data_IF_022838790224
#
_entry.id   IF_022838790224
#
_cell.length_a   1.000
_cell.length_b   1.000
_cell.length_c   1.000
_cell.angle_alpha   90.00
_cell.angle_beta   90.00
_cell.angle_gamma   90.00
#
_symmetry.space_group_name_H-M   'P 1'
#
loop_
_entity.id
_entity.type
_entity.pdbx_description
1 polymer ?
#
# COMPACT_ATOMS: atom_id res chain seq x y z
N UNK A 1 3.08 -1.67 7.53
CA UNK A 1 2.82 -0.93 6.09
C UNK A 1 4.14 -1.21 5.66
N UNK A 2 4.44 -1.39 3.99
CA UNK A 2 5.63 -1.42 3.12
C UNK A 2 5.77 -0.30 2.35
N UNK A 3 6.75 0.41 1.82
CA UNK A 3 6.85 1.36 1.04
C UNK A 3 8.05 1.05 0.40
N UNK A 4 8.11 1.85 -0.62
CA UNK A 4 9.00 0.82 -1.49
C UNK A 4 9.22 1.89 -3.05
N UNK A 5 10.06 2.35 -3.57
CA UNK A 5 10.53 2.76 -4.94
C UNK A 5 10.48 1.79 -6.25
N UNK A 6 10.36 2.25 -7.63
CA UNK A 6 11.13 1.44 -8.42
C UNK A 6 11.53 2.41 -9.69
N UNK A 7 12.65 2.23 -9.95
CA UNK A 7 13.37 2.74 -10.70
C UNK A 7 13.58 2.29 -12.18
N UNK A 8 12.95 2.51 -13.18
CA UNK A 8 12.84 1.68 -14.79
C UNK A 8 14.04 2.27 -15.40
N UNK A 9 15.40 1.68 -15.95
CA UNK A 9 16.01 2.68 -16.68
C UNK A 9 15.55 3.55 -18.10
N UNK A 10 15.56 4.45 -18.28
CA UNK A 10 15.05 5.10 -19.09
C UNK A 10 13.72 5.85 -18.77
N UNK A 11 13.14 5.61 -17.47
CA UNK A 11 12.07 6.45 -17.27
C UNK A 11 12.34 7.52 -16.20
N UNK A 12 12.75 8.67 -16.49
CA UNK A 12 13.23 10.42 -15.87
C UNK A 12 12.62 9.73 -14.35
N UNK A 13 11.58 9.89 -13.77
CA UNK A 13 10.77 9.80 -12.78
C UNK A 13 10.66 7.97 -12.06
N UNK A 14 10.75 7.89 -10.82
CA UNK A 14 10.26 6.96 -10.27
C UNK A 14 9.39 6.33 -10.05
N UNK A 15 8.56 5.28 -9.80
CA UNK A 15 7.46 4.64 -9.39
C UNK A 15 7.53 4.76 -7.83
N UNK A 16 6.43 5.28 -7.02
CA UNK A 16 6.38 4.89 -5.64
C UNK A 16 5.29 4.26 -5.36
N UNK A 17 5.44 3.32 -4.22
CA UNK A 17 4.38 2.71 -3.79
C UNK A 17 4.37 2.20 -2.30
N UNK A 18 3.10 2.46 -1.74
CA UNK A 18 2.65 1.84 -0.57
C UNK A 18 2.04 1.23 0.00
N UNK A 19 2.22 -0.26 0.36
CA UNK A 19 1.65 -1.48 0.47
C UNK A 19 1.23 -1.64 1.85
N UNK A 20 -0.07 -1.86 2.24
CA UNK A 20 -0.73 -2.12 3.48
C UNK A 20 -0.84 -3.64 3.62
N UNK A 21 -0.20 -4.49 4.49
CA UNK A 21 -0.64 -5.94 4.69
C UNK A 21 -1.67 -5.83 6.16
N UNK A 22 -3.09 -6.46 6.13
CA UNK A 22 -3.33 -6.84 7.11
C UNK A 22 -3.70 -8.29 7.51
N UNK A 23 -3.06 -8.53 8.74
CA UNK A 23 -2.75 -10.02 9.22
C UNK A 23 -3.93 -10.82 9.45
N UNK A 24 -4.81 -10.18 10.21
CA UNK A 24 -6.35 -11.01 10.22
C UNK A 24 -6.69 -10.78 8.88
N UNK A 25 -6.64 -9.97 7.99
CA UNK A 25 -7.01 -10.63 6.40
C UNK A 25 -6.76 -11.71 5.75
N UNK A 26 -5.33 -11.84 6.27
CA UNK A 26 -4.35 -13.04 5.51
C UNK A 26 -4.51 -14.23 7.05
N UNK A 27 -5.03 -14.38 8.03
CA UNK A 27 -5.84 -15.25 8.72
C UNK A 27 -7.29 -16.06 8.31
N UNK A 28 -8.05 -14.50 7.69
CA UNK A 28 -9.18 -15.50 6.97
C UNK A 28 -9.07 -15.61 5.45
N UNK A 29 -7.90 -15.30 4.66
CA UNK A 29 -7.96 -16.07 3.63
C UNK A 29 -6.98 -17.29 4.02
N UNK A 30 -6.63 -18.29 4.60
CA UNK A 30 -6.09 -19.22 5.18
C UNK A 30 -4.79 -19.29 4.92
N UNK A 31 -4.47 -18.16 5.22
CA UNK A 31 -2.48 -18.03 5.65
C UNK A 31 -1.57 -18.50 4.28
N UNK A 32 -2.32 -18.44 3.05
CA UNK A 32 -1.62 -18.37 1.58
C UNK A 32 -0.04 -18.04 2.27
N UNK A 33 1.38 -18.53 1.72
CA UNK A 33 2.54 -18.76 1.86
C UNK A 33 2.89 -17.89 0.91
N UNK A 34 2.01 -17.29 -0.41
CA UNK A 34 2.42 -16.71 -0.94
C UNK A 34 0.97 -15.95 -1.83
N UNK A 35 1.13 -15.33 -2.69
CA UNK A 35 0.11 -15.32 -3.75
C UNK A 35 -0.08 -16.26 -4.80
N UNK A 36 -1.10 -16.53 -5.19
CA UNK A 36 -1.59 -17.65 -5.82
C UNK A 36 -1.16 -17.41 -7.57
N UNK A 37 -1.33 -17.94 -8.34
CA UNK A 37 -1.02 -18.06 -9.53
C UNK A 37 -2.53 -16.67 -10.33
N UNK A 38 -2.12 -16.19 -10.99
CA UNK A 38 -3.07 -14.99 -11.59
C UNK A 38 -3.65 -14.21 -10.36
N UNK A 39 -3.33 -14.57 -9.05
CA UNK A 39 -2.97 -13.26 -8.38
C UNK A 39 -2.02 -11.93 -7.92
N UNK A 40 -2.76 -10.83 -8.27
CA UNK A 40 -1.57 -9.46 -7.95
C UNK A 40 -1.93 -8.62 -6.83
N UNK A 41 -0.76 -7.84 -6.47
CA UNK A 41 -1.18 -7.18 -5.49
C UNK A 41 -2.41 -6.21 -4.99
N UNK A 42 -2.90 -5.65 -6.31
CA UNK A 42 -2.99 -4.53 -6.84
C UNK A 42 -5.41 -5.11 -6.38
N UNK A 43 -5.48 -6.73 -6.69
CA UNK A 43 -6.07 -7.70 -5.89
C UNK A 43 -5.93 -8.67 -5.19
N UNK A 44 -5.93 -8.44 -3.75
CA UNK A 44 -5.39 -9.21 -3.09
C UNK A 44 -6.37 -8.90 -1.83
N UNK A 45 -7.09 -10.14 -0.93
CA UNK A 45 -8.01 -9.82 -0.08
C UNK A 45 -7.08 -9.27 1.68
N UNK A 46 -6.27 -9.23 1.18
CA UNK A 46 -5.32 -8.99 2.71
C UNK A 46 -4.02 -8.71 2.59
N UNK A 47 -3.91 -7.75 1.57
CA UNK A 47 -2.79 -6.95 0.96
C UNK A 47 -3.86 -5.04 0.15
N UNK A 48 -3.58 -4.48 0.70
CA UNK A 48 -3.76 -3.20 0.03
C UNK A 48 -2.66 -2.36 -0.46
N UNK A 49 -2.52 -2.18 -1.92
CA UNK A 49 -1.55 -1.47 -2.71
C UNK A 49 -2.10 0.10 -3.74
N UNK A 50 -1.45 1.10 -3.34
CA UNK A 50 -1.55 2.23 -3.57
C UNK A 50 -0.29 2.71 -4.58
N UNK A 51 -0.28 3.79 -5.90
CA UNK A 51 0.99 4.71 -6.12
C UNK A 51 0.24 5.83 -5.70
N UNK A 52 1.89 6.04 -5.02
CA UNK A 52 2.07 7.52 -4.72
C UNK A 52 2.92 8.42 -5.79
N UNK A 53 2.90 8.23 -7.29
CA UNK A 53 3.28 8.91 -8.03
C UNK A 53 2.67 10.47 -8.20
N UNK A 54 1.61 10.64 -7.72
CA UNK A 54 0.66 12.04 -8.06
C UNK A 54 2.03 13.01 -6.40
N UNK A 55 2.29 12.07 -5.42
CA UNK A 55 3.41 12.70 -4.48
C UNK A 55 4.81 12.81 -5.32
N UNK A 56 5.51 11.90 -6.37
CA UNK A 56 6.10 11.60 -7.15
C UNK A 56 6.20 13.10 -7.97
N UNK A 57 5.20 13.36 -8.64
CA UNK A 57 4.89 14.06 -9.63
C UNK A 57 5.02 15.88 -8.75
N UNK A 58 4.92 16.22 -7.47
CA UNK A 58 4.68 17.39 -7.04
C UNK A 58 5.74 17.51 -6.65
N UNK A 59 6.83 16.32 -6.08
CA UNK A 59 7.96 16.85 -5.66
C UNK A 59 9.19 17.03 -6.45
N UNK A 60 9.38 15.95 -7.36
CA UNK A 60 10.18 15.91 -8.53
C UNK A 60 10.70 17.67 -8.99
N UNK A 61 12.09 17.58 -8.89
CA UNK A 61 13.17 16.20 -8.50
C UNK A 61 13.68 16.29 -7.30
N UNK A 62 13.11 16.37 -6.43
CA UNK A 62 13.36 16.05 -4.65
C UNK A 62 13.23 14.39 -4.24
N UNK A 63 14.07 14.04 -3.94
CA UNK A 63 13.73 12.41 -3.30
C UNK A 63 13.04 12.36 -2.13
N UNK A 64 12.26 11.61 -2.21
CA UNK A 64 11.35 10.79 -0.84
C UNK A 64 12.53 10.37 -0.57
N UNK A 65 12.59 10.34 1.33
CA UNK A 65 13.73 9.69 1.83
C UNK A 65 12.90 8.48 2.55
N UNK A 66 11.95 8.71 3.14
CA UNK A 66 10.78 8.51 3.98
C UNK A 66 9.15 8.16 3.85
N UNK A 67 8.24 7.37 4.72
CA UNK A 67 6.98 7.58 4.35
C UNK A 67 6.75 6.95 5.79
N UNK A 68 6.09 7.96 6.52
CA UNK A 68 5.35 8.00 7.63
C UNK A 68 4.02 7.80 8.39
N UNK A 69 3.06 6.50 8.02
CA UNK A 69 1.67 6.74 8.54
C UNK A 69 1.70 6.87 9.47
N UNK A 70 0.46 8.15 9.82
CA UNK A 70 -0.10 8.55 11.10
C UNK A 70 -1.48 7.29 11.66
N UNK A 71 -0.67 6.51 12.95
CA UNK A 71 -1.22 5.45 13.39
C UNK A 71 -2.61 5.69 13.96
N UNK A 72 -3.09 7.54 14.30
CA UNK A 72 -4.16 8.17 14.50
C UNK A 72 -5.22 8.15 13.57
N UNK A 73 -4.57 8.36 12.42
CA UNK A 73 -5.37 8.55 10.98
C UNK A 73 -6.25 7.27 10.32
N UNK A 74 -5.49 5.64 10.86
CA UNK A 74 -6.10 4.93 10.33
C UNK A 74 -7.39 4.48 10.71
N UNK A 75 -8.21 4.29 9.63
CA UNK A 75 -9.50 3.98 10.28
C UNK A 75 -10.12 3.57 8.73
N UNK A 76 -11.78 2.71 9.02
CA UNK A 76 -12.13 1.54 8.14
C UNK A 76 -12.80 2.60 7.12
N UNK A 77 -12.83 4.19 7.85
CA UNK A 77 -13.79 4.87 6.54
C UNK A 77 -15.77 4.56 6.91
N UNK A 78 -15.78 3.66 7.93
CA UNK A 78 -17.05 3.61 8.49
C UNK A 78 -17.36 4.28 9.71
N UNK A 79 -18.69 4.91 9.98
CA UNK A 79 -18.94 5.74 11.22
C UNK A 79 -19.05 4.42 11.58
N UNK A 80 -19.02 4.58 13.16
CA UNK A 80 -18.93 3.18 14.60
C UNK A 80 -20.84 2.78 14.43
N UNK A 81 -20.89 1.53 14.02
CA UNK A 81 -21.62 0.67 14.00
C UNK A 81 -21.75 0.63 15.41
N UNK A 82 -21.75 0.67 16.76
CA UNK A 82 -22.22 -0.15 18.06
C UNK A 82 -23.65 0.56 18.42
N UNK A 83 -24.34 -0.61 18.35
CA UNK A 83 -25.58 -0.14 19.12
C UNK A 83 -26.02 0.64 20.35
N UNK A 84 -26.44 1.69 20.90
CA UNK A 84 -26.56 2.57 21.73
C UNK A 84 -26.72 1.26 23.27
#
# INVERSE_FOLDING_TARGET
>A
VFTWQVNIYGQGKPSMYLGLFDINRWYHAQMPDSLRAGEYLHNCSYFALWSLDSVVNKTYPHYILDILVNERSLSRGIPPSYPP
#
